data_IF_109685264729
#
_entry.id   IF_109685264729
#
_cell.length_a   1.000
_cell.length_b   1.000
_cell.length_c   1.000
_cell.angle_alpha   90.00
_cell.angle_beta   90.00
_cell.angle_gamma   90.00
#
_symmetry.space_group_name_H-M   'P 1'
#
loop_
_entity.id
_entity.type
_entity.pdbx_description
1 polymer ?
#
# COMPACT_ATOMS: atom_id res chain seq x y z
N UNK A 1 35.81 17.38 -8.48
CA UNK A 1 36.09 15.82 -7.95
C UNK A 1 34.66 15.94 -6.77
N UNK A 2 33.32 15.25 -7.57
CA UNK A 2 32.20 15.35 -7.12
C UNK A 2 31.73 14.06 -6.34
N UNK A 3 32.39 13.69 -5.21
CA UNK A 3 32.55 12.61 -4.81
C UNK A 3 31.72 12.02 -3.75
N UNK A 4 30.76 12.76 -3.32
CA UNK A 4 29.49 13.02 -2.34
C UNK A 4 28.86 13.25 -2.31
N UNK A 5 28.28 13.43 -3.49
CA UNK A 5 26.61 14.32 -3.93
C UNK A 5 25.56 13.35 -3.95
N UNK A 6 25.52 12.38 -4.03
CA UNK A 6 24.75 10.72 -3.66
C UNK A 6 23.85 10.45 -2.65
N UNK A 7 24.47 10.72 -1.76
CA UNK A 7 23.82 10.55 -0.13
C UNK A 7 21.75 11.13 0.12
N UNK A 8 22.30 12.19 -0.09
CA UNK A 8 20.76 12.63 -0.34
C UNK A 8 19.96 12.01 -1.43
N UNK A 9 20.23 11.50 -1.96
CA UNK A 9 19.53 10.83 -3.40
C UNK A 9 18.91 9.70 -2.67
N UNK A 10 19.41 8.75 -2.12
CA UNK A 10 19.75 7.32 -1.56
C UNK A 10 19.41 7.51 -0.17
N UNK A 11 19.18 8.78 0.80
CA UNK A 11 18.16 8.63 1.47
C UNK A 11 16.91 8.68 1.51
N UNK A 12 16.29 8.98 0.27
CA UNK A 12 15.14 8.98 -0.21
C UNK A 12 14.61 7.90 -0.74
N UNK A 13 15.50 6.85 -1.14
CA UNK A 13 14.98 5.38 -1.25
C UNK A 13 14.90 5.28 0.06
N UNK A 14 15.25 5.51 1.41
CA UNK A 14 14.44 5.24 2.41
C UNK A 14 13.17 5.16 2.78
N UNK A 15 12.72 6.04 2.05
CA UNK A 15 11.47 7.12 2.78
C UNK A 15 10.39 6.40 1.43
N UNK A 16 11.01 5.03 1.05
CA UNK A 16 9.92 4.51 -0.06
C UNK A 16 8.99 4.00 0.55
N UNK A 17 7.56 4.44 0.47
CA UNK A 17 6.33 4.25 1.01
C UNK A 17 5.70 2.83 0.76
N UNK A 18 5.91 2.59 -1.04
CA UNK A 18 5.64 1.24 -1.70
C UNK A 18 6.25 -0.08 -0.84
N UNK A 19 7.53 0.14 -0.35
CA UNK A 19 8.13 -1.33 0.45
C UNK A 19 7.88 -0.94 1.40
N UNK A 20 6.66 -0.01 2.21
CA UNK A 20 6.28 -0.45 3.47
C UNK A 20 5.61 -1.60 3.37
N UNK A 21 5.44 -2.49 4.72
CA UNK A 21 4.94 -3.53 4.61
C UNK A 21 2.84 -3.47 4.40
N UNK A 22 2.41 -4.32 3.89
CA UNK A 22 0.85 -4.21 3.80
C UNK A 22 0.33 -4.76 5.20
N UNK A 23 -0.83 -3.91 5.37
CA UNK A 23 -1.75 -4.66 6.91
C UNK A 23 -2.44 -6.14 6.25
N UNK A 24 -1.68 -7.11 6.76
CA UNK A 24 -1.97 -8.30 6.60
C UNK A 24 -3.80 -8.72 6.43
N UNK A 25 -4.67 -7.52 7.48
CA UNK A 25 -5.93 -7.31 7.56
C UNK A 25 -6.69 -7.78 5.98
N UNK A 26 -6.16 -6.59 4.94
CA UNK A 26 -6.43 -6.44 3.71
C UNK A 26 -6.31 -7.67 2.78
N UNK A 27 -6.29 -9.09 3.44
CA UNK A 27 -6.77 -10.57 3.06
C UNK A 27 -8.15 -10.49 3.48
N UNK A 28 -8.91 -10.21 4.13
CA UNK A 28 -9.95 -10.03 4.80
C UNK A 28 -10.48 -11.87 5.06
N UNK A 29 -9.62 -12.39 5.78
CA UNK A 29 -9.79 -14.06 5.88
C UNK A 29 -9.04 -15.01 5.10
N UNK A 30 -8.59 -14.52 3.71
CA UNK A 30 -8.62 -15.76 2.80
C UNK A 30 -7.14 -15.78 2.72
N UNK A 31 -7.06 -17.60 3.10
CA UNK A 31 -5.45 -17.98 3.25
C UNK A 31 -3.91 -17.45 2.53
N UNK A 32 -4.87 -17.93 0.97
CA UNK A 32 -4.11 -17.10 -0.18
C UNK A 32 -3.64 -15.79 -0.52
N UNK A 33 -4.83 -14.96 -0.05
CA UNK A 33 -4.38 -13.36 -0.10
C UNK A 33 -3.76 -13.20 0.93
N UNK A 34 -3.46 -13.71 2.47
CA UNK A 34 -2.58 -13.58 3.50
C UNK A 34 -0.80 -13.90 2.98
N UNK A 35 -1.12 -15.44 2.32
CA UNK A 35 0.06 -16.12 2.18
C UNK A 35 1.08 -14.45 1.35
N UNK A 36 0.05 -14.13 -0.09
CA UNK A 36 0.46 -13.20 -1.00
C UNK A 36 0.77 -12.19 -0.36
N UNK A 37 0.38 -11.78 0.61
CA UNK A 37 0.47 -10.21 1.52
C UNK A 37 2.19 -10.68 1.92
N UNK A 38 2.06 -11.33 2.60
CA UNK A 38 2.94 -11.49 3.38
C UNK A 38 4.10 -12.11 2.60
N UNK A 39 4.70 -12.37 1.75
CA UNK A 39 5.50 -12.98 0.77
C UNK A 39 5.62 -11.76 0.07
N UNK A 40 4.86 -11.13 -0.16
CA UNK A 40 5.55 -9.51 -0.84
C UNK A 40 6.34 -8.78 0.21
N UNK A 41 5.58 -8.77 1.39
CA UNK A 41 6.20 -7.73 3.13
C UNK A 41 7.89 -8.47 2.79
N UNK A 42 7.68 -9.70 2.98
CA UNK A 42 9.31 -10.13 3.19
C UNK A 42 10.04 -9.86 1.92
N UNK A 43 9.31 -9.54 0.92
CA UNK A 43 10.77 -9.36 -0.77
C UNK A 43 10.65 -7.73 -0.84
N UNK A 44 9.73 -6.66 -0.16
CA UNK A 44 9.72 -5.17 0.26
C UNK A 44 10.76 -5.21 1.41
N UNK A 45 10.66 -6.01 2.34
CA UNK A 45 11.40 -5.88 3.55
C UNK A 45 12.66 -6.03 3.21
N UNK A 46 13.09 -7.56 2.61
CA UNK A 46 14.47 -7.39 2.07
C UNK A 46 14.79 -6.17 1.09
N UNK A 47 14.53 -5.67 -0.08
CA UNK A 47 14.86 -4.96 -0.97
C UNK A 47 14.74 -3.54 0.16
N UNK A 48 14.41 -3.30 1.06
CA UNK A 48 14.34 -1.64 1.98
C UNK A 48 15.92 -2.51 2.48
N UNK A 49 15.87 -3.41 3.32
CA UNK A 49 17.06 -3.55 4.36
C UNK A 49 18.36 -3.67 3.27
N UNK A 50 18.66 -3.88 1.84
CA UNK A 50 19.34 -3.34 0.72
C UNK A 50 19.58 -2.18 0.85
N UNK A 51 18.64 -1.47 0.63
CA UNK A 51 18.86 0.23 0.04
C UNK A 51 19.56 0.70 1.74
N UNK A 52 18.97 0.21 3.02
CA UNK A 52 19.51 0.82 3.90
C UNK A 52 21.25 0.46 4.12
N UNK A 53 21.08 -0.71 3.58
CA UNK A 53 22.69 -1.33 3.59
C UNK A 53 23.73 0.02 2.86
N UNK A 54 23.35 -0.03 1.58
CA UNK A 54 23.78 0.56 0.54
C UNK A 54 23.98 2.19 1.36
N UNK A 55 23.06 2.37 1.68
CA UNK A 55 22.87 3.94 2.25
C UNK A 55 23.88 3.89 3.58
N UNK A 56 24.39 2.71 4.05
CA UNK A 56 25.00 2.86 5.47
C UNK A 56 26.58 2.67 4.61
N UNK A 57 26.79 1.98 4.12
CA UNK A 57 27.91 1.83 3.06
C UNK A 57 28.58 2.70 2.70
N UNK A 58 27.84 3.84 1.89
CA UNK A 58 27.87 4.63 1.15
C UNK A 58 28.35 6.01 2.08
N UNK A 59 27.92 6.04 3.19
CA UNK A 59 27.95 6.72 4.93
C UNK A 59 29.43 6.85 4.70
N UNK A 60 29.88 5.38 5.30
CA UNK A 60 31.02 4.82 5.81
C UNK A 60 32.17 5.41 4.54
N UNK A 61 31.98 5.07 3.67
CA UNK A 61 32.77 5.58 2.48
C UNK A 61 32.79 7.06 2.22
N UNK A 62 31.99 7.69 2.56
CA UNK A 62 32.07 9.32 2.87
C UNK A 62 32.54 9.86 3.93
N UNK A 63 32.79 9.03 5.21
CA UNK A 63 33.50 9.15 6.07
C UNK A 63 35.15 9.24 6.27
N UNK A 64 35.84 10.67 6.19
CA UNK A 64 37.14 10.92 5.90
C UNK A 64 38.31 10.11 6.68
N UNK A 65 38.03 10.36 7.93
CA UNK A 65 38.66 8.76 8.67
C UNK A 65 38.89 7.66 8.34
N UNK A 66 37.79 6.81 7.95
CA UNK A 66 37.32 5.56 7.05
C UNK A 66 38.58 5.80 6.07
N UNK A 67 38.27 6.62 5.15
CA UNK A 67 38.88 7.04 3.82
C UNK A 67 40.41 6.63 3.93
N UNK A 68 41.15 8.20 4.92
CA UNK A 68 42.40 7.86 5.12
C UNK A 68 43.16 6.88 5.52
N UNK A 69 42.88 5.93 6.45
CA UNK A 69 43.30 4.18 6.23
C UNK A 69 42.83 3.54 4.92
N UNK A 70 42.01 3.84 3.84
CA UNK A 70 42.34 2.91 2.67
C UNK A 70 43.53 3.18 1.93
N UNK A 71 44.20 2.56 0.93
CA UNK A 71 44.91 2.93 -0.27
C UNK A 71 44.25 3.62 -1.34
N UNK A 72 44.41 4.28 -2.51
CA UNK A 72 43.90 4.96 -3.23
C UNK A 72 43.43 3.47 -4.39
N UNK A 73 44.04 3.04 -4.31
CA UNK A 73 43.12 1.23 -5.01
C UNK A 73 42.41 0.82 -4.78
N UNK A 74 42.34 0.78 -3.26
CA UNK A 74 41.37 -0.08 -2.62
C UNK A 74 40.27 0.92 -2.32
N UNK A 75 40.08 2.23 -2.36
CA UNK A 75 39.20 3.09 -2.28
C UNK A 75 38.09 2.93 -4.09
N UNK A 76 39.19 3.03 -4.83
CA UNK A 76 38.40 3.12 -6.27
C UNK A 76 37.83 1.65 -6.19
N UNK A 77 38.08 0.53 -5.58
CA UNK A 77 37.67 -1.03 -6.14
C UNK A 77 36.31 -0.69 -5.20
N UNK A 78 36.18 -0.61 -4.13
CA UNK A 78 35.32 0.14 -2.83
C UNK A 78 34.42 0.59 -4.06
N UNK A 79 34.52 2.25 -4.31
CA UNK A 79 33.55 2.32 -5.37
C UNK A 79 33.17 1.56 -6.54
N UNK A 80 33.55 1.24 -7.36
CA UNK A 80 33.15 0.22 -7.94
C UNK A 80 32.61 -1.22 -7.63
N UNK A 81 32.56 -1.84 -6.45
CA UNK A 81 31.52 -2.39 -5.80
C UNK A 81 29.80 -1.58 -5.69
N UNK A 82 30.37 -0.46 -4.87
CA UNK A 82 29.23 0.10 -4.56
C UNK A 82 27.88 0.70 -5.68
N UNK A 83 28.96 1.12 -6.84
CA UNK A 83 28.09 1.56 -8.16
C UNK A 83 27.14 -0.13 -8.34
N UNK A 84 28.16 -0.92 -8.68
CA UNK A 84 27.26 -2.67 -9.16
C UNK A 84 26.19 -2.95 -7.59
N UNK A 85 26.87 -2.71 -6.74
CA UNK A 85 25.53 -2.98 -5.59
C UNK A 85 24.48 -2.12 -5.63
N UNK A 86 24.75 -0.58 -6.12
CA UNK A 86 23.82 0.05 -6.46
C UNK A 86 22.51 -0.16 -7.22
N UNK A 87 23.01 -0.76 -8.51
CA UNK A 87 22.22 -0.90 -9.89
C UNK A 87 21.37 -2.38 -9.50
N UNK A 88 21.89 -3.29 -8.70
CA UNK A 88 21.51 -4.69 -8.03
C UNK A 88 20.48 -4.15 -7.21
N UNK A 89 20.77 -3.56 -5.93
CA UNK A 89 19.45 -2.77 -4.95
C UNK A 89 18.44 -2.31 -6.07
N UNK A 90 18.95 -1.56 -6.35
CA UNK A 90 18.01 -0.50 -7.67
C UNK A 90 16.84 -1.29 -8.09
N UNK A 91 17.44 -2.40 -9.21
CA UNK A 91 16.22 -3.66 -9.61
C UNK A 91 15.84 -4.29 -8.97
N UNK A 92 15.83 -4.71 -7.84
CA UNK A 92 15.73 -5.31 -6.62
C UNK A 92 14.45 -4.91 -6.26
N UNK A 93 14.67 -3.59 -5.73
CA UNK A 93 13.55 -2.29 -5.39
C UNK A 93 12.29 -2.23 -6.49
N UNK A 94 13.29 -2.23 -7.52
CA UNK A 94 12.13 -1.89 -8.74
C UNK A 94 11.27 -3.06 -9.24
N UNK A 95 11.60 -4.27 -9.31
CA UNK A 95 11.21 -5.63 -8.91
C UNK A 95 10.33 -5.45 -7.92
N UNK A 96 10.46 -5.58 -6.57
CA UNK A 96 9.51 -5.63 -5.65
C UNK A 96 7.96 -4.56 -5.77
N UNK A 97 9.11 -3.68 -6.17
CA UNK A 97 7.56 -2.76 -7.02
C UNK A 97 6.32 -3.06 -7.43
N UNK A 98 7.10 -3.72 -8.90
CA UNK A 98 6.18 -3.85 -10.08
C UNK A 98 5.33 -4.94 -9.50
N UNK A 99 6.00 -5.73 -8.68
CA UNK A 99 5.08 -7.57 -8.42
C UNK A 99 3.98 -6.68 -7.45
N UNK A 100 4.74 -5.46 -6.30
CA UNK A 100 3.58 -5.30 -5.52
C UNK A 100 2.28 -4.50 -6.24
N UNK A 101 2.88 -3.79 -7.38
CA UNK A 101 1.63 -3.32 -8.08
C UNK A 101 0.62 -4.28 -8.56
N UNK A 102 1.16 -5.10 -9.07
CA UNK A 102 0.22 -6.53 -9.57
C UNK A 102 -0.46 -6.88 -8.36
N UNK A 103 -0.12 -7.16 -7.18
CA UNK A 103 -0.84 -8.03 -6.00
C UNK A 103 -2.03 -6.90 -5.82
N UNK A 104 -1.84 -6.05 -5.34
CA UNK A 104 -2.66 -4.81 -5.30
C UNK A 104 -3.68 -4.49 -6.31
N UNK A 105 -3.42 -5.02 -7.88
CA UNK A 105 -4.70 -5.11 -8.38
C UNK A 105 -4.90 -5.88 -8.47
N UNK A 106 -4.77 -7.41 -8.03
CA UNK A 106 -5.30 -8.61 -7.49
C UNK A 106 -6.05 -8.35 -6.53
N UNK A 107 -5.61 -7.95 -5.42
CA UNK A 107 -6.41 -7.22 -4.23
C UNK A 107 -7.48 -6.69 -4.23
N UNK A 108 -7.40 -5.49 -4.83
CA UNK A 108 -8.39 -4.68 -5.58
C UNK A 108 -9.37 -4.94 -6.28
N UNK A 109 -9.44 -6.08 -7.49
CA UNK A 109 -10.18 -6.73 -8.00
C UNK A 109 -11.31 -7.76 -7.60
N UNK A 110 -10.71 -8.14 -6.21
CA UNK A 110 -11.36 -9.18 -5.35
C UNK A 110 -12.45 -8.35 -4.35
N UNK A 111 -11.33 -7.27 -3.85
CA UNK A 111 -12.22 -6.48 -2.87
C UNK A 111 -13.35 -5.22 -3.47
N UNK A 112 -13.12 -5.56 -4.69
CA UNK A 112 -14.75 -4.80 -5.81
C UNK A 112 -15.71 -5.84 -5.50
N UNK A 113 -15.35 -6.87 -5.54
CA UNK A 113 -16.43 -8.31 -5.91
C UNK A 113 -16.88 -8.24 -4.31
N UNK A 114 -16.53 -8.30 -3.42
CA UNK A 114 -16.64 -8.28 -2.18
C UNK A 114 -17.48 -7.11 -1.45
N UNK A 115 -17.29 -5.86 -2.26
CA UNK A 115 -17.86 -4.74 -2.04
C UNK A 115 -19.06 -4.35 -2.63
N UNK A 116 -19.06 -4.89 -3.88
CA UNK A 116 -20.35 -4.71 -4.76
C UNK A 116 -21.72 -5.93 -4.11
N UNK A 117 -21.22 -7.11 -3.36
CA UNK A 117 -22.04 -8.02 -2.83
C UNK A 117 -22.48 -7.23 -1.20
N UNK A 118 -21.70 -6.55 -0.82
CA UNK A 118 -21.97 -6.08 0.79
C UNK A 118 -23.19 -5.20 0.40
N UNK A 119 -22.96 -4.13 -0.79
CA UNK A 119 -23.89 -3.23 -1.03
C UNK A 119 -25.25 -4.35 -1.84
N UNK A 120 -25.43 -5.33 -2.18
CA UNK A 120 -26.35 -6.39 -2.54
C UNK A 120 -27.23 -6.50 -1.45
N UNK A 121 -26.48 -7.20 -0.07
CA UNK A 121 -26.96 -7.50 1.03
C UNK A 121 -27.52 -6.29 1.87
N UNK A 122 -26.82 -5.50 1.84
CA UNK A 122 -27.24 -4.26 2.19
C UNK A 122 -28.37 -3.63 2.01
N UNK A 123 -28.90 -3.59 0.47
CA UNK A 123 -30.03 -3.52 -0.27
C UNK A 123 -31.13 -4.33 0.19
N UNK A 124 -30.53 -5.47 0.18
CA UNK A 124 -31.53 -6.52 0.54
C UNK A 124 -31.83 -6.14 1.83
N UNK A 125 -31.08 -5.95 3.34
CA UNK A 125 -31.40 -6.07 4.50
C UNK A 125 -32.63 -4.50 4.72
N UNK A 126 -32.35 -3.96 3.94
CA UNK A 126 -33.11 -2.05 3.82
C UNK A 126 -34.42 -3.25 3.30
N UNK A 127 -34.57 -3.33 2.61
CA UNK A 127 -36.07 -4.13 2.14
C UNK A 127 -36.54 -5.19 2.21
N UNK A 128 -35.97 -6.01 3.09
CA UNK A 128 -36.66 -7.02 4.41
C UNK A 128 -36.89 -6.09 5.52
N UNK A 129 -36.43 -4.79 6.16
CA UNK A 129 -36.59 -4.36 7.36
C UNK A 129 -37.91 -3.23 6.58
N UNK A 130 -37.76 -2.71 5.65
CA UNK A 130 -39.26 -2.47 5.52
C UNK A 130 -40.43 -3.19 5.32
N UNK A 131 -40.00 -4.12 4.85
CA UNK A 131 -41.48 -5.24 4.67
C UNK A 131 -41.42 -5.61 5.98
N UNK A 132 -40.69 -6.06 7.02
CA UNK A 132 -41.41 -6.51 8.68
C UNK A 132 -41.90 -5.14 9.19
N UNK A 133 -41.27 -3.87 8.89
CA UNK A 133 -41.77 -2.28 9.76
C UNK A 133 -43.29 -1.92 9.16
N UNK A 134 -43.92 -2.47 8.06
CA UNK A 134 -44.56 -2.22 7.60
C UNK A 134 -46.24 -1.48 8.53
N UNK A 135 -46.22 -2.27 9.22
CA UNK A 135 -46.97 -2.29 10.36
C UNK A 135 -47.06 -0.92 11.43
N UNK A 136 -45.76 -0.73 11.41
CA UNK A 136 -45.10 0.49 12.58
C UNK A 136 -45.44 2.13 11.36
N UNK A 137 -45.05 1.51 9.70
CA UNK A 137 -44.88 2.61 9.15
C UNK A 137 -46.51 3.03 8.90
N UNK A 138 -47.56 2.37 8.97
CA UNK A 138 -49.22 2.49 9.10
C UNK A 138 -49.47 3.15 10.33
N UNK A 139 -48.90 2.84 11.26
CA UNK A 139 -49.27 3.54 12.51
C UNK A 139 -48.41 4.89 12.99
N UNK A 140 -47.72 4.77 12.32
CA UNK A 140 -46.77 6.32 12.07
C UNK A 140 -47.75 7.44 10.98
N UNK A 141 -47.98 6.91 9.94
CA UNK A 141 -49.04 7.60 8.70
C UNK A 141 -50.15 8.39 9.86
N UNK A 142 -50.34 6.97 11.01
CA UNK A 142 -52.10 7.18 11.62
C UNK A 142 -51.75 8.66 12.51
N UNK A 143 -50.61 8.41 13.31
CA UNK A 143 -50.23 9.50 14.63
C UNK A 143 -49.72 10.89 13.90
N UNK A 144 -48.57 10.53 13.02
CA UNK A 144 -47.98 12.37 12.36
C UNK A 144 -47.67 11.67 11.13
N UNK A 145 -48.66 12.00 10.18
CA UNK A 145 -49.09 12.12 8.67
C UNK A 145 -47.14 12.95 7.85
N UNK A 146 -47.03 14.08 8.54
CA UNK A 146 -45.98 14.71 8.07
C UNK A 146 -44.79 14.44 8.33
N UNK A 147 -43.98 13.48 9.56
CA UNK A 147 -43.17 13.44 9.30
C UNK A 147 -43.01 11.74 9.31
N UNK A 148 -44.02 10.98 9.22
CA UNK A 148 -44.08 9.49 9.00
C UNK A 148 -42.88 8.94 8.24
N UNK A 149 -43.05 9.16 6.79
CA UNK A 149 -41.94 8.87 6.34
C UNK A 149 -40.08 8.55 6.69
N UNK A 150 -39.90 10.05 7.22
CA UNK A 150 -38.71 10.17 8.21
C UNK A 150 -38.49 8.85 9.41
N UNK A 151 -39.44 9.03 9.96
CA UNK A 151 -39.29 8.17 11.20
C UNK A 151 -39.40 7.06 10.81
N UNK A 152 -40.29 6.91 9.79
CA UNK A 152 -39.99 4.98 9.72
C UNK A 152 -38.36 4.87 8.45
N UNK A 153 -37.77 6.04 7.55
CA UNK A 153 -36.57 5.47 7.73
C UNK A 153 -35.40 5.48 8.67
N UNK A 154 -35.45 6.07 9.91
CA UNK A 154 -35.21 6.37 10.93
C UNK A 154 -35.24 4.74 11.66
N UNK A 155 -36.60 4.08 11.64
CA UNK A 155 -36.96 2.76 12.12
C UNK A 155 -35.88 1.85 11.18
N UNK A 156 -36.48 1.89 10.07
CA UNK A 156 -35.40 0.85 9.15
C UNK A 156 -33.58 0.75 9.06
N UNK A 157 -33.47 2.11 9.26
CA UNK A 157 -32.10 2.48 9.29
C UNK A 157 -31.38 1.92 11.01
N UNK A 158 -32.30 1.68 11.71
CA UNK A 158 -32.45 1.33 12.98
C UNK A 158 -32.41 -0.06 13.54
N UNK A 159 -32.93 -0.69 12.34
CA UNK A 159 -32.57 -2.24 12.28
C UNK A 159 -31.60 -2.78 12.11
N UNK A 160 -31.27 -3.67 13.23
CA UNK A 160 -30.04 -4.49 13.30
C UNK A 160 -29.28 -5.15 11.77
N UNK A 161 -29.89 -5.56 11.18
CA UNK A 161 -29.70 -6.52 10.03
C UNK A 161 -29.40 -5.21 8.85
N UNK A 162 -29.72 -3.80 8.64
CA UNK A 162 -29.14 -2.97 7.89
C UNK A 162 -28.09 -2.34 8.59
N UNK A 163 -28.06 -2.09 9.89
CA UNK A 163 -26.79 -1.63 10.50
C UNK A 163 -25.58 -2.36 10.33
N UNK A 164 -25.74 -4.29 10.55
CA UNK A 164 -24.74 -4.79 10.03
C UNK A 164 -24.16 -4.66 8.96
N UNK A 165 -24.99 -4.89 8.15
CA UNK A 165 -25.61 -5.10 6.53
C UNK A 165 -24.15 -3.66 6.41
N UNK A 166 -24.52 -2.74 6.33
CA UNK A 166 -24.07 -1.25 6.31
C UNK A 166 -22.40 -0.97 7.13
N UNK A 167 -22.73 -1.46 8.32
CA UNK A 167 -20.76 -1.77 8.40
C UNK A 167 -20.16 -2.55 7.82
N UNK A 168 -20.66 -3.94 7.13
CA UNK A 168 -19.63 -4.74 6.54
C UNK A 168 -19.50 -3.72 4.72
N UNK A 169 -20.57 -3.05 4.64
CA UNK A 169 -20.32 -2.45 3.38
C UNK A 169 -19.09 -1.34 3.46
N UNK A 170 -18.96 -0.68 4.43
CA UNK A 170 -17.95 0.63 4.71
C UNK A 170 -16.85 -0.14 5.26
N UNK A 171 -17.16 -1.32 5.82
CA UNK A 171 -15.59 -1.81 5.74
C UNK A 171 -14.86 -2.52 4.60
N UNK A 172 -15.70 -2.40 3.81
CA UNK A 172 -15.09 -3.00 2.15
C UNK A 172 -14.81 -1.78 1.27
N UNK A 173 -15.48 -0.65 1.54
CA UNK A 173 -15.54 0.55 0.83
C UNK A 173 -14.03 1.46 1.64
N UNK A 174 -13.94 1.17 3.00
CA UNK A 174 -12.68 1.97 3.69
C UNK A 174 -11.43 1.06 3.19
N UNK A 175 -11.31 -0.48 2.91
CA UNK A 175 -10.61 -1.65 2.15
C UNK A 175 -9.91 -1.57 0.86
N UNK A 176 -11.01 -0.95 0.07
CA UNK A 176 -10.36 -0.11 -1.08
C UNK A 176 -10.01 1.18 -1.27
N UNK A 177 -10.23 2.07 -0.32
CA UNK A 177 -9.34 3.51 -0.19
C UNK A 177 -7.93 3.15 0.24
N UNK A 178 -7.88 2.09 0.97
CA UNK A 178 -6.45 1.49 1.74
C UNK A 178 -6.05 1.41 0.48
N UNK A 179 -6.22 0.36 -0.13
CA UNK A 179 -5.82 -0.17 -1.51
C UNK A 179 -5.26 1.06 -2.53
N UNK A 180 -6.40 1.89 -2.75
CA UNK A 180 -5.68 3.00 -3.49
C UNK A 180 -5.00 3.99 -3.31
N UNK A 181 -4.61 4.13 -2.16
CA UNK A 181 -3.41 4.97 -1.14
C UNK A 181 -2.38 4.26 -1.54
N UNK A 182 -2.31 2.99 -1.18
CA UNK A 182 -0.96 1.84 -1.18
C UNK A 182 -0.90 1.49 -2.85
N UNK A 183 -1.56 1.78 -4.05
CA UNK A 183 -1.04 1.63 -5.14
C UNK A 183 -0.59 2.96 -5.90
N UNK A 184 -0.95 4.06 -5.35
CA UNK A 184 -0.48 5.58 -5.39
C UNK A 184 0.86 5.48 -4.77
N UNK A 185 0.71 4.98 -3.50
CA UNK A 185 2.85 5.08 -3.29
C UNK A 185 3.39 4.32 -4.28
N UNK A 186 3.10 3.18 -4.49
CA UNK A 186 4.45 2.32 -5.15
C UNK A 186 4.16 3.07 -6.21
N UNK A 187 3.47 3.24 -7.51
CA UNK A 187 3.64 4.12 -8.46
C UNK A 187 4.54 5.62 -8.03
N UNK A 188 4.34 6.19 -7.20
CA UNK A 188 5.52 7.29 -6.90
C UNK A 188 6.58 6.72 -7.04
N UNK A 189 6.91 5.87 -5.96
CA UNK A 189 8.19 5.02 -5.93
C UNK A 189 8.50 4.28 -7.12
N UNK A 190 8.17 3.52 -7.96
CA UNK A 190 8.69 3.46 -8.93
C UNK A 190 9.28 4.30 -9.89
N UNK A 191 8.86 4.79 -10.11
CA UNK A 191 9.04 6.06 -10.80
C UNK A 191 10.74 6.91 -10.53
N UNK A 192 10.42 7.03 -8.99
CA UNK A 192 11.63 7.39 -8.28
C UNK A 192 13.08 6.41 -8.70
N UNK A 193 12.52 5.34 -8.17
CA UNK A 193 13.55 4.60 -8.43
C UNK A 193 13.95 4.30 -10.10
N UNK A 194 13.42 4.14 -11.09
CA UNK A 194 13.74 3.87 -12.34
C UNK A 194 14.25 5.39 -12.66
N UNK A 195 14.12 6.62 -11.99
CA UNK A 195 14.89 7.73 -12.22
C UNK A 195 15.89 7.47 -12.13
N UNK A 196 16.33 7.45 -10.95
CA UNK A 196 17.98 6.56 -9.70
C UNK A 196 18.42 5.50 -10.62
N UNK A 197 17.70 4.51 -11.40
CA UNK A 197 18.16 3.44 -12.27
C UNK A 197 19.18 4.26 -12.81
N UNK A 198 18.49 5.16 -13.89
CA UNK A 198 19.11 5.82 -15.13
C UNK A 198 20.36 6.49 -14.70
N UNK A 199 20.00 7.41 -13.49
CA UNK A 199 21.68 7.69 -13.23
C UNK A 199 22.27 6.98 -12.76
N UNK A 200 22.55 6.13 -12.13
CA UNK A 200 23.20 4.61 -12.01
C UNK A 200 24.03 4.41 -12.99
N UNK A 201 22.96 3.91 -14.28
CA UNK A 201 23.44 3.57 -15.54
C UNK A 201 24.15 4.37 -16.16
N UNK A 202 23.92 5.57 -16.38
CA UNK A 202 24.92 6.47 -17.13
C UNK A 202 26.60 7.08 -16.75
N UNK A 203 26.34 6.25 -15.06
CA UNK A 203 27.61 6.41 -14.05
C UNK A 203 28.67 5.28 -14.49
N UNK A 204 28.11 4.21 -14.85
CA UNK A 204 28.70 2.75 -14.93
C UNK A 204 28.71 2.83 -16.99
N UNK A 205 28.95 3.35 -17.42
CA UNK A 205 28.93 3.27 -19.15
C UNK A 205 30.01 4.59 -19.02
N UNK A 206 30.59 5.69 -18.09
CA UNK A 206 31.33 6.60 -18.01
C UNK A 206 32.70 5.80 -17.23
#
# INVERSE_FOLDING_TARGET
MHIFTDEPRDLRLLDLRGLTPLNPEMAAGEPELLAMIEGHNDRCGRAAARLRQLAADRRRLSDFAACERMGGTTLLAERARLRGESWDALWEARHALEEREDMLQQLEHRLREQYDEAVGHHDQAVETAKRRLVKERRALQAVNPTNAEGHFHDFVAADESVREAARRQSAAGQALNDIAEAKRGVIADRSTVTTRQREVFALLTR
#
